data_IF_147323018541
#
_entry.id   IF_147323018541
#
_cell.length_a   1.000
_cell.length_b   1.000
_cell.length_c   1.000
_cell.angle_alpha   90.00
_cell.angle_beta   90.00
_cell.angle_gamma   90.00
#
_symmetry.space_group_name_H-M   'P 1'
#
loop_
_entity.id
_entity.type
_entity.pdbx_description
1 polymer ?
#
# COMPACT_ATOMS: atom_id res chain seq x y z
N UNK A 1 -3.77 -0.38 31.73
CA UNK A 1 -4.59 -1.12 30.80
C UNK A 1 -5.25 0.28 29.73
N UNK A 2 -4.40 1.11 29.58
CA UNK A 2 -5.22 2.24 28.43
C UNK A 2 -4.11 2.23 26.92
N UNK A 3 -3.41 1.16 26.45
CA UNK A 3 -2.92 1.34 24.88
C UNK A 3 -3.81 0.00 24.15
N UNK A 4 -4.81 -0.25 24.56
CA UNK A 4 -5.55 -1.51 23.71
C UNK A 4 -6.37 -0.80 22.65
N UNK A 5 -7.10 0.02 23.72
CA UNK A 5 -8.01 0.75 22.66
C UNK A 5 -7.30 2.34 21.69
N UNK A 6 -6.56 2.22 22.18
CA UNK A 6 -6.02 3.46 21.41
C UNK A 6 -5.06 2.74 20.08
N UNK A 7 -4.67 1.58 20.34
CA UNK A 7 -4.14 0.74 19.31
C UNK A 7 -4.95 0.26 18.13
N UNK A 8 -6.01 -0.21 18.93
CA UNK A 8 -7.48 -0.78 18.05
C UNK A 8 -8.03 0.17 17.46
N UNK A 9 -8.53 1.62 17.52
CA UNK A 9 -8.63 2.48 16.97
C UNK A 9 -7.63 3.23 15.81
N UNK A 10 -6.25 3.24 15.86
CA UNK A 10 -5.37 3.71 14.77
C UNK A 10 -5.61 2.15 13.91
N UNK A 11 -5.64 0.91 14.13
CA UNK A 11 -5.92 0.18 13.28
C UNK A 11 -7.39 0.05 12.41
N UNK A 12 -8.47 0.54 13.01
CA UNK A 12 -9.58 1.10 12.57
C UNK A 12 -9.37 2.13 11.18
N UNK A 13 -8.71 3.29 11.73
CA UNK A 13 -8.55 4.52 10.72
C UNK A 13 -7.99 3.87 9.39
N UNK A 14 -6.53 3.14 10.14
CA UNK A 14 -5.43 2.65 9.03
C UNK A 14 -6.41 1.93 7.92
N UNK A 15 -7.25 0.72 8.21
CA UNK A 15 -8.28 -0.11 7.50
C UNK A 15 -9.31 0.78 6.84
N UNK A 16 -9.64 1.71 7.33
CA UNK A 16 -10.68 2.74 6.67
C UNK A 16 -10.23 3.47 5.00
N UNK A 17 -8.81 4.24 5.57
CA UNK A 17 -7.66 4.31 4.46
C UNK A 17 -7.41 3.78 3.63
N UNK A 18 -6.85 2.72 3.93
CA UNK A 18 -6.97 1.43 2.75
C UNK A 18 -7.93 0.61 2.17
N UNK A 19 -9.16 1.10 2.90
CA UNK A 19 -10.74 0.58 2.24
C UNK A 19 -11.11 1.53 1.18
N UNK A 20 -10.54 2.85 1.36
CA UNK A 20 -10.90 3.88 0.28
C UNK A 20 -9.72 4.45 -0.61
N UNK A 21 -8.71 3.86 -0.61
CA UNK A 21 -7.85 3.37 -1.72
C UNK A 21 -8.13 2.86 -2.53
N UNK A 22 -8.16 1.36 -2.19
CA UNK A 22 -8.72 0.13 -3.12
C UNK A 22 -10.16 -0.04 -3.87
N UNK A 23 -10.93 1.30 -2.98
CA UNK A 23 -12.17 1.10 -3.89
C UNK A 23 -11.87 2.01 -4.92
N UNK A 24 -11.15 2.86 -5.19
CA UNK A 24 -10.46 4.17 -6.49
C UNK A 24 -10.71 2.63 -7.67
N UNK A 25 -11.35 3.93 -8.61
CA UNK A 25 -11.36 2.75 -10.03
C UNK A 25 -10.18 2.99 -10.85
N UNK A 26 -9.17 2.39 -10.86
CA UNK A 26 -8.27 2.92 -11.73
C UNK A 26 -7.78 2.37 -13.24
N UNK A 27 -7.99 3.32 -13.92
CA UNK A 27 -7.79 3.13 -15.73
C UNK A 27 -6.63 3.52 -16.22
N UNK A 28 -6.22 2.79 -17.33
CA UNK A 28 -4.95 3.16 -17.62
C UNK A 28 -4.87 4.35 -18.80
N UNK A 29 -5.16 5.49 -18.14
CA UNK A 29 -5.55 7.16 -18.31
C UNK A 29 -4.73 8.30 -17.33
N UNK A 30 -4.41 8.86 -17.95
CA UNK A 30 -4.33 9.89 -16.80
C UNK A 30 -4.96 10.44 -15.69
N UNK A 31 -4.92 10.51 -14.53
CA UNK A 31 -5.49 10.78 -13.60
C UNK A 31 -6.45 12.53 -13.86
N UNK A 32 -7.51 12.90 -13.42
CA UNK A 32 -7.80 13.82 -13.45
C UNK A 32 -7.47 14.59 -11.87
N UNK A 33 -7.55 15.90 -11.61
CA UNK A 33 -7.32 16.36 -10.76
C UNK A 33 -8.45 15.67 -9.46
N UNK A 34 -9.57 15.80 -9.78
CA UNK A 34 -10.06 15.21 -8.23
C UNK A 34 -9.77 13.79 -8.12
N UNK A 35 -9.73 12.65 -9.22
CA UNK A 35 -8.77 11.86 -8.90
C UNK A 35 -7.64 11.82 -7.72
N UNK A 36 -6.50 12.73 -8.57
CA UNK A 36 -5.32 12.75 -7.39
C UNK A 36 -5.88 13.40 -6.03
N UNK A 37 -6.56 14.37 -6.05
CA UNK A 37 -7.14 14.59 -5.01
C UNK A 37 -7.35 13.59 -4.07
N UNK A 38 -8.33 12.65 -4.02
CA UNK A 38 -9.04 11.77 -3.38
C UNK A 38 -7.59 10.89 -2.97
N UNK A 39 -6.78 10.31 -3.70
CA UNK A 39 -5.42 9.34 -3.24
C UNK A 39 -4.74 10.62 -2.41
N UNK A 40 -4.17 11.56 -2.97
CA UNK A 40 -3.00 12.55 -2.24
C UNK A 40 -4.28 12.51 -0.64
N UNK A 41 -5.18 12.38 -0.60
CA UNK A 41 -5.88 12.94 1.05
C UNK A 41 -5.69 11.51 1.61
N UNK A 42 -5.66 10.29 1.25
CA UNK A 42 -5.36 9.28 1.89
C UNK A 42 -4.20 8.97 1.92
N UNK A 43 -3.16 9.10 0.94
CA UNK A 43 -1.95 9.05 0.98
C UNK A 43 -1.66 9.73 2.51
N UNK A 44 -1.74 11.22 2.35
CA UNK A 44 -1.48 12.07 3.68
C UNK A 44 -1.85 11.50 4.98
N UNK A 45 -2.50 10.38 5.26
CA UNK A 45 -2.75 9.76 6.45
C UNK A 45 -1.67 8.80 7.24
N UNK A 46 -0.55 8.43 5.68
CA UNK A 46 0.42 7.87 5.95
C UNK A 46 1.70 8.70 5.76
N UNK A 47 1.64 9.99 5.86
CA UNK A 47 2.50 10.96 5.44
C UNK A 47 3.02 10.72 3.89
N UNK A 48 2.27 10.47 3.25
CA UNK A 48 3.08 10.24 2.17
C UNK A 48 1.47 11.06 0.67
N UNK A 49 2.63 11.45 -0.60
CA UNK A 49 1.73 12.08 -1.68
C UNK A 49 2.28 11.42 -2.57
N UNK A 50 1.74 11.41 -3.95
CA UNK A 50 1.50 10.92 -4.86
C UNK A 50 3.41 11.08 -5.58
N UNK A 51 4.00 12.39 -5.16
CA UNK A 51 5.36 12.64 -5.52
C UNK A 51 6.04 11.70 -5.07
N UNK A 52 6.21 11.52 -3.85
CA UNK A 52 6.80 11.01 -2.51
C UNK A 52 6.72 10.02 -2.93
N UNK A 53 5.55 9.51 -2.94
CA UNK A 53 5.62 7.90 -3.15
C UNK A 53 5.92 7.60 -4.79
N UNK A 54 6.31 7.91 -5.73
CA UNK A 54 7.70 7.84 -7.11
C UNK A 54 8.75 7.97 -6.45
N UNK A 55 8.99 8.89 -5.29
CA UNK A 55 10.41 9.01 -5.11
C UNK A 55 11.14 8.91 -4.01
N UNK A 56 10.37 7.79 -3.22
CA UNK A 56 10.71 6.76 -2.29
C UNK A 56 11.43 5.65 -2.44
N UNK A 57 13.06 5.18 -1.70
CA UNK A 57 13.41 3.35 -2.41
C UNK A 57 12.13 2.83 -1.52
N UNK A 58 12.34 1.34 -2.08
CA UNK A 58 11.70 0.21 -2.16
C UNK A 58 11.79 -0.07 -0.18
N UNK A 59 12.79 -0.35 0.46
CA UNK A 59 13.08 -0.04 1.90
C UNK A 59 12.19 1.12 1.97
N UNK A 60 12.77 2.25 1.73
CA UNK A 60 12.67 3.40 2.57
C UNK A 60 10.63 3.69 2.92
N UNK A 61 10.06 3.11 1.99
CA UNK A 61 8.85 2.92 1.58
C UNK A 61 7.83 1.88 2.90
N UNK A 62 8.57 0.68 3.06
CA UNK A 62 8.61 -0.69 3.89
C UNK A 62 9.12 0.09 5.20
N UNK A 63 10.06 0.83 5.53
CA UNK A 63 10.25 1.41 6.98
C UNK A 63 9.10 2.65 7.17
N UNK A 64 8.50 3.46 6.07
CA UNK A 64 7.52 4.15 6.96
C UNK A 64 6.66 3.44 7.11
N UNK A 65 6.10 2.99 6.36
CA UNK A 65 4.70 2.20 6.39
C UNK A 65 4.61 1.12 7.80
N UNK A 66 5.76 0.51 7.94
CA UNK A 66 5.69 -0.23 9.40
C UNK A 66 5.80 1.32 10.66
N UNK A 67 6.29 1.88 10.24
CA UNK A 67 6.58 3.20 11.51
C UNK A 67 4.98 3.92 11.49
N UNK A 68 4.07 3.68 10.62
CA UNK A 68 3.17 3.95 10.23
C UNK A 68 1.98 3.04 11.23
N UNK A 69 2.74 2.02 11.59
CA UNK A 69 1.74 1.15 12.27
C UNK A 69 1.17 0.13 11.25
N UNK A 70 1.36 0.10 10.75
CA UNK A 70 0.50 -0.79 9.30
C UNK A 70 1.07 -2.58 9.68
N UNK A 71 0.39 -3.11 10.10
CA UNK A 71 0.40 -4.79 10.06
C UNK A 71 0.45 -5.46 9.13
N UNK A 72 1.08 -6.72 8.57
CA UNK A 72 1.19 -7.33 7.20
C UNK A 72 -0.06 -7.52 6.64
N UNK A 73 -1.23 -7.23 7.20
CA UNK A 73 -2.30 -7.78 6.48
C UNK A 73 -2.89 -6.33 5.49
N UNK A 74 -2.36 -4.86 6.30
CA UNK A 74 -2.87 -3.90 6.01
C UNK A 74 -1.51 -3.49 5.18
N UNK A 75 -0.39 -3.82 5.11
CA UNK A 75 1.02 -3.62 4.27
C UNK A 75 0.51 -4.65 2.52
N UNK A 76 -0.46 -5.98 2.49
CA UNK A 76 -0.46 -6.36 1.95
C UNK A 76 -1.53 -5.96 1.26
N UNK A 77 -2.55 -4.98 1.73
CA UNK A 77 -3.75 -4.27 1.24
C UNK A 77 -3.43 -2.84 0.21
N UNK A 78 -1.79 -2.47 0.81
CA UNK A 78 -1.51 -1.19 0.34
C UNK A 78 -0.47 -1.66 -0.76
N UNK A 79 -0.16 -2.92 -0.80
CA UNK A 79 0.40 -3.15 -1.92
C UNK A 79 -0.05 -3.40 -3.08
N UNK A 80 -1.29 -4.28 -2.63
CA UNK A 80 -2.23 -4.41 -4.13
C UNK A 80 -3.26 -2.98 -4.23
N UNK A 81 -2.91 -2.08 -3.20
CA UNK A 81 -3.50 -1.15 -3.91
C UNK A 81 -2.24 -0.13 -5.35
N UNK A 82 -1.18 -0.12 -5.30
CA UNK A 82 0.02 0.01 -6.01
C UNK A 82 -0.21 -0.72 -6.94
N UNK A 83 -0.45 -1.91 -6.47
CA UNK A 83 -0.25 -2.78 -7.95
C UNK A 83 -1.76 -2.19 -9.11
N UNK A 84 -2.87 -1.68 -8.69
CA UNK A 84 -3.70 -1.45 -9.26
C UNK A 84 -3.40 -0.18 -9.98
N UNK A 85 -3.03 0.91 -8.80
CA UNK A 85 -2.61 2.61 -8.73
C UNK A 85 -1.41 2.08 -10.35
N UNK A 86 -0.59 1.42 -10.47
CA UNK A 86 0.57 1.37 -11.86
C UNK A 86 -0.15 0.96 -12.92
N UNK A 87 -1.65 0.29 -13.16
CA UNK A 87 -2.42 0.72 -14.44
C UNK A 87 -2.56 2.16 -15.12
N UNK A 88 -2.32 3.33 -14.15
CA UNK A 88 -2.41 4.19 -14.65
C UNK A 88 -1.34 4.86 -15.52
N UNK A 89 -1.34 5.43 -16.46
CA UNK A 89 -0.62 5.88 -16.91
C UNK A 89 0.61 7.22 -16.50
N UNK A 90 1.30 6.96 -16.72
CA UNK A 90 3.05 7.63 -16.08
C UNK A 90 3.59 7.25 -14.81
N UNK A 91 2.56 6.03 -14.41
CA UNK A 91 2.90 5.60 -12.73
C UNK A 91 3.13 3.86 -13.11
N UNK A 92 4.27 3.99 -12.18
CA UNK A 92 4.58 2.44 -11.97
C UNK A 92 5.48 1.80 -11.13
N UNK A 93 4.28 1.50 -9.70
CA UNK A 93 4.92 0.71 -8.55
C UNK A 93 4.60 -0.51 -8.02
N UNK A 94 5.15 -0.98 -9.65
CA UNK A 94 4.89 -2.62 -9.32
C UNK A 94 5.61 -3.62 -8.79
N UNK A 95 7.43 -2.76 -8.65
CA UNK A 95 8.31 -2.85 -8.09
C UNK A 95 8.20 -3.09 -6.60
N UNK A 96 7.43 -1.78 -6.46
CA UNK A 96 7.30 -1.31 -4.67
C UNK A 96 6.04 -2.27 -4.34
N UNK A 97 5.25 -2.71 -4.82
CA UNK A 97 3.89 -4.40 -4.55
C UNK A 97 4.84 -5.04 -4.30
N UNK A 98 6.28 -5.48 -5.05
CA UNK A 98 6.67 -7.03 -4.77
C UNK A 98 7.21 -7.19 -3.91
N UNK A 99 8.30 -6.23 -3.43
CA UNK A 99 9.23 -5.88 -2.05
C UNK A 99 8.27 -5.68 -1.23
N UNK A 100 7.14 -5.12 -1.18
CA UNK A 100 5.96 -5.46 -0.28
C UNK A 100 5.59 -6.67 0.44
N UNK A 101 5.17 -7.87 -0.91
CA UNK A 101 4.54 -8.62 -0.51
C UNK A 101 6.14 -9.52 -0.23
N UNK A 102 6.98 -9.52 -0.69
CA UNK A 102 8.64 -9.94 -0.79
C UNK A 102 8.67 -10.31 1.16
N UNK A 103 8.65 -8.55 1.67
CA UNK A 103 8.55 -8.47 3.21
C UNK A 103 7.78 -8.83 3.79
N UNK A 104 6.47 -8.74 3.31
CA UNK A 104 5.82 -9.79 4.39
C UNK A 104 5.70 -11.27 4.31
N UNK A 105 6.14 -12.06 3.19
CA UNK A 105 6.45 -13.32 3.21
C UNK A 105 8.05 -14.09 4.19
N UNK A 106 8.46 -12.72 3.98
CA UNK A 106 9.98 -12.97 4.87
C UNK A 106 9.50 -12.61 6.53
N UNK A 107 8.90 -11.38 7.03
CA UNK A 107 9.07 -11.09 8.15
C UNK A 107 7.69 -11.49 9.19
N UNK A 108 6.57 -12.31 8.24
CA UNK A 108 5.13 -12.54 9.10
C UNK A 108 5.54 -14.42 9.96
N UNK A 109 7.10 -14.75 9.47
CA UNK A 109 7.32 -16.32 9.59
C UNK A 109 6.09 -17.20 9.49
N UNK A 110 4.71 -16.93 8.71
CA UNK A 110 4.01 -17.55 8.40
C UNK A 110 3.67 -17.29 6.63
N UNK A 111 3.81 -19.50 6.45
CA UNK A 111 3.60 -19.74 4.83
C UNK A 111 2.47 -19.06 4.54
N UNK A 112 2.36 -18.19 3.75
CA UNK A 112 0.60 -17.82 3.00
C UNK A 112 0.97 -18.25 1.44
N UNK A 113 -0.01 -18.84 0.81
CA UNK A 113 -0.38 -19.12 -0.50
C UNK A 113 -0.91 -17.83 -1.07
N UNK A 114 -1.87 -17.11 -0.51
CA UNK A 114 -2.18 -15.77 -0.94
C UNK A 114 -0.95 -15.45 -1.48
N UNK A 115 0.12 -14.43 -0.64
CA UNK A 115 1.47 -13.79 -0.54
C UNK A 115 2.17 -14.25 -1.71
N UNK A 116 2.10 -15.31 -1.62
CA UNK A 116 3.19 -16.21 -2.88
C UNK A 116 2.63 -16.25 -4.19
N UNK A 117 1.34 -16.06 -4.29
CA UNK A 117 0.73 -15.93 -5.57
C UNK A 117 1.10 -15.01 -6.55
N UNK A 118 0.65 -13.63 -4.75
CA UNK A 118 0.80 -12.53 -5.86
C UNK A 118 2.45 -12.36 -6.34
N UNK A 119 3.49 -12.83 -5.43
CA UNK A 119 4.90 -12.12 -5.70
C UNK A 119 5.28 -12.69 -7.30
N UNK A 120 4.56 -14.21 -7.44
CA UNK A 120 4.75 -14.63 -8.20
C UNK A 120 4.12 -13.95 -9.44
N UNK A 121 2.82 -13.78 -9.47
CA UNK A 121 2.24 -12.97 -10.43
C UNK A 121 2.85 -11.77 -10.70
N UNK A 122 3.11 -10.94 -9.62
CA UNK A 122 3.85 -9.95 -10.05
C UNK A 122 5.53 -9.83 -10.35
N UNK A 123 6.15 -10.93 -10.91
CA UNK A 123 6.99 -11.40 -11.34
C UNK A 123 7.22 -12.07 -12.58
N UNK A 124 6.11 -12.35 -13.34
CA UNK A 124 5.69 -12.27 -14.45
C UNK A 124 4.64 -11.21 -15.21
N UNK A 125 4.98 -10.26 -14.87
CA UNK A 125 4.49 -9.25 -15.64
C UNK A 125 5.68 -8.43 -16.13
#
# INVERSE_FOLDING_TARGET
MLNKGLRDDEAIRIDNVLKTLRSLDFVPQPLTDDEKFDIENQLKEFGLNIETLVEYQNEELITLLVRCHLDFNQLEQFADFLMQFSIVENYNFENKALVLYQYIQQESKVFSFGINAKIASAKNK
#
